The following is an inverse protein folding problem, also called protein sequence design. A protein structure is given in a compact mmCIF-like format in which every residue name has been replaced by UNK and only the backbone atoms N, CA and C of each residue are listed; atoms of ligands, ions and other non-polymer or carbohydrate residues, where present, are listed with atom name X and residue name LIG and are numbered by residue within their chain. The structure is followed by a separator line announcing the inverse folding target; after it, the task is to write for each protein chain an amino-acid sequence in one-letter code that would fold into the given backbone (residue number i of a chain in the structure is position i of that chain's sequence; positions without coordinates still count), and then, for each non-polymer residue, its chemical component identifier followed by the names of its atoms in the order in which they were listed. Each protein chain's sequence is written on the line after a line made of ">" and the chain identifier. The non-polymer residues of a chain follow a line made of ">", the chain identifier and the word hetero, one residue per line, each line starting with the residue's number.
data_IF_998337148762
#
_entry.id   IF_998337148762
#
_cell.length_a   1.000
_cell.length_b   1.000
_cell.length_c   1.000
_cell.angle_alpha   90.00
_cell.angle_beta   90.00
_cell.angle_gamma   90.00
#
_symmetry.space_group_name_H-M   'P 1'
#
loop_
_entity.id
_entity.type
_entity.pdbx_description
1 polymer ?
#
# COMPACT_ATOMS: atom_id res chain seq x y z
N UNK A 1 5.60 -12.88 -3.71
CA UNK A 1 4.97 -12.08 -4.41
C UNK A 1 5.37 -11.08 -3.76
N UNK A 2 6.21 -9.43 -4.47
CA UNK A 2 6.58 -8.68 -3.19
C UNK A 2 5.36 -7.83 -3.43
N UNK A 3 5.65 -6.74 -2.30
CA UNK A 3 4.50 -5.92 -1.38
C UNK A 3 5.44 -4.42 -1.50
N UNK A 4 4.56 -3.37 -1.98
CA UNK A 4 4.94 -1.90 -2.28
C UNK A 4 3.93 -1.49 -0.85
N UNK A 5 4.63 -0.10 0.21
CA UNK A 5 3.96 0.35 0.48
C UNK A 5 4.11 2.33 -0.17
N UNK A 6 3.06 2.67 -0.67
CA UNK A 6 2.48 3.54 -1.02
C UNK A 6 2.54 4.65 -0.97
N UNK A 7 2.71 5.96 -0.78
CA UNK A 7 1.77 7.02 0.15
C UNK A 7 -0.09 6.96 -0.48
N UNK A 8 -1.04 7.16 0.64
CA UNK A 8 -2.29 7.28 0.77
C UNK A 8 -2.85 8.13 -0.28
N UNK A 9 -1.91 9.30 -0.36
CA UNK A 9 -2.51 10.44 -1.53
C UNK A 9 -2.44 10.04 -2.53
N UNK A 10 -0.87 9.64 -3.00
CA UNK A 10 -0.38 9.58 -4.47
C UNK A 10 -1.02 7.66 -4.82
N UNK A 11 -1.32 7.03 -3.81
CA UNK A 11 -2.44 5.60 -4.13
C UNK A 11 -3.75 6.04 -4.72
N UNK A 12 -4.33 7.15 -4.32
CA UNK A 12 -5.67 8.00 -4.42
C UNK A 12 -5.57 8.46 -5.81
N UNK A 13 -4.46 8.80 -5.90
CA UNK A 13 -4.30 10.08 -7.45
C UNK A 13 -4.31 9.13 -8.68
N UNK A 14 -3.44 7.93 -8.10
CA UNK A 14 -3.22 6.89 -9.28
C UNK A 14 -4.70 6.20 -9.20
N UNK A 15 -6.15 5.97 -8.71
CA UNK A 15 -6.52 5.08 -8.55
C UNK A 15 -6.52 3.79 -8.03
N UNK A 16 -5.46 3.41 -7.28
CA UNK A 16 -4.93 2.06 -6.95
C UNK A 16 -5.89 2.01 -5.54
N UNK A 17 -6.08 3.38 -5.22
CA UNK A 17 -6.62 2.79 -3.28
C UNK A 17 -8.19 3.97 -3.52
N UNK A 18 -9.03 3.80 -3.17
CA UNK A 18 -10.12 4.33 -2.72
C UNK A 18 -10.80 4.18 -1.27
N UNK A 19 -11.20 5.62 -0.33
CA UNK A 19 -11.87 5.13 0.65
C UNK A 19 -13.11 4.13 0.95
N UNK A 20 -12.91 3.36 2.42
CA UNK A 20 -13.98 2.12 2.11
C UNK A 20 -13.24 1.14 1.42
N UNK A 21 -12.54 0.87 0.63
CA UNK A 21 -11.87 -0.44 0.40
C UNK A 21 -11.44 -1.29 1.63
N UNK A 22 -11.84 -2.68 1.54
CA UNK A 22 -11.80 -3.17 2.69
C UNK A 22 -9.99 -3.77 3.15
N UNK A 23 -9.03 -3.13 2.29
CA UNK A 23 -7.73 -4.15 2.57
C UNK A 23 -6.88 -3.03 2.95
N UNK A 24 -6.14 -2.91 3.81
CA UNK A 24 -4.52 -2.97 3.37
C UNK A 24 -3.77 -1.62 3.76
N UNK A 25 -4.09 -0.32 3.77
CA UNK A 25 -4.26 0.95 4.46
C UNK A 25 -3.95 1.19 5.89
N UNK A 26 -2.69 1.39 5.93
CA UNK A 26 -2.52 2.09 6.99
C UNK A 26 -2.69 3.77 7.31
N UNK A 27 -2.82 4.50 8.19
CA UNK A 27 -2.54 5.88 8.71
C UNK A 27 -2.45 6.53 7.36
N UNK A 28 -1.15 6.07 6.86
CA UNK A 28 -0.51 7.22 5.85
C UNK A 28 0.43 6.29 4.54
N UNK A 29 0.23 5.71 4.62
CA UNK A 29 0.18 4.59 3.16
C UNK A 29 -0.95 3.29 2.98
N UNK A 30 -0.83 2.43 1.69
CA UNK A 30 -1.24 1.61 1.25
C UNK A 30 -0.45 0.20 0.80
N UNK A 31 -0.85 -0.98 1.49
CA UNK A 31 0.18 -1.78 0.76
C UNK A 31 -0.29 -2.50 0.00
N UNK A 32 0.04 -2.46 -0.92
CA UNK A 32 -0.36 -2.92 -2.47
C UNK A 32 0.58 -3.89 -3.20
N UNK A 33 0.06 -5.24 -3.91
CA UNK A 33 0.82 -5.92 -4.41
C UNK A 33 1.68 -5.41 -5.85
N UNK A 34 2.97 -6.36 -6.23
CA UNK A 34 3.67 -5.17 -7.70
C UNK A 34 2.57 -5.59 -8.73
N UNK A 35 1.56 -6.25 -8.73
CA UNK A 35 1.23 -6.64 -9.70
C UNK A 35 -0.15 -5.70 -9.67
N UNK A 36 -0.36 -5.15 -9.03
CA UNK A 36 -1.56 -3.57 -8.60
C UNK A 36 -1.62 -2.81 -9.14
N UNK A 37 -0.42 -2.48 -9.35
CA UNK A 37 0.65 -1.31 -9.92
C UNK A 37 0.13 -0.94 -11.31
N UNK A 38 -0.26 -1.97 -12.17
CA UNK A 38 -0.69 -1.76 -13.29
C UNK A 38 0.40 -1.23 -14.11
N UNK A 39 1.12 -1.30 -14.16
CA UNK A 39 2.46 -0.61 -15.05
C UNK A 39 2.51 0.69 -14.78
N UNK A 40 2.22 1.02 -13.26
CA UNK A 40 2.80 2.50 -12.89
C UNK A 40 4.28 2.54 -12.45
N UNK A 41 4.75 3.55 -12.49
CA UNK A 41 6.21 3.24 -12.29
C UNK A 41 6.06 3.99 -10.44
N UNK A 42 6.80 2.52 -9.70
CA UNK A 42 7.02 2.50 -8.76
C UNK A 42 8.05 3.45 -7.93
N UNK A 43 8.49 4.14 -8.52
CA UNK A 43 9.25 5.36 -8.00
C UNK A 43 8.57 6.99 -8.24
N UNK A 44 7.69 6.85 -9.18
CA UNK A 44 6.67 7.79 -9.37
C UNK A 44 5.47 7.66 -8.31
N UNK A 45 4.86 6.56 -7.83
CA UNK A 45 4.10 6.59 -6.99
C UNK A 45 4.46 6.79 -5.18
N UNK A 46 6.06 7.26 -5.22
CA UNK A 46 6.77 6.74 -3.67
C UNK A 46 6.62 5.56 -3.61
N UNK A 47 6.70 4.14 -4.33
CA UNK A 47 6.83 2.98 -3.46
C UNK A 47 7.87 2.46 -3.09
N UNK A 48 7.46 2.35 -1.55
CA UNK A 48 8.61 1.33 -1.27
C UNK A 48 8.68 0.08 -1.12
N UNK A 49 9.43 -0.56 -1.31
CA UNK A 49 9.15 -2.55 -1.14
C UNK A 49 9.20 -2.79 0.35
N UNK A 50 8.69 -3.70 0.90
CA UNK A 50 8.50 -3.56 2.51
C UNK A 50 8.13 -5.56 2.41
N UNK A 51 9.12 -6.00 3.70
CA UNK A 51 9.84 -6.71 3.91
C UNK A 51 8.48 -7.37 4.51
N UNK A 52 8.27 -9.19 4.60
CA UNK A 52 7.47 -10.18 5.03
C UNK A 52 7.18 -9.50 6.37
N UNK A 53 7.97 -9.12 7.31
CA UNK A 53 7.93 -8.79 8.81
C UNK A 53 7.28 -7.69 9.37
N UNK A 54 7.24 -6.49 7.82
CA UNK A 54 6.69 -5.39 8.41
C UNK A 54 5.23 -5.19 7.72
N UNK A 55 4.73 -6.22 6.76
CA UNK A 55 3.57 -6.99 5.94
C UNK A 55 3.06 -7.51 7.18
N UNK A 56 3.46 -8.35 8.10
CA UNK A 56 3.09 -9.02 9.09
C UNK A 56 2.73 -8.27 10.40
N UNK A 57 3.38 -7.09 10.93
CA UNK A 57 3.27 -6.50 11.56
C UNK A 57 2.13 -5.36 10.96
N UNK A 58 1.63 -4.85 9.84
CA UNK A 58 1.05 -4.72 9.17
C UNK A 58 -0.65 -4.93 9.13
N UNK A 59 -0.30 -6.20 8.96
CA UNK A 59 -1.45 -7.15 8.95
C UNK A 59 -2.58 -7.26 10.05
N UNK A 60 -1.14 -7.56 10.74
CA UNK A 60 -1.74 -7.50 12.58
C UNK A 60 -2.11 -6.52 13.54
N UNK A 61 -2.05 -5.33 12.87
CA UNK A 61 -2.31 -4.15 13.72
C UNK A 61 -3.93 -4.07 13.02
N UNK A 62 -4.25 -4.88 14.12
CA UNK A 62 -5.67 -4.39 14.26
C UNK A 62 -6.16 -2.63 13.96
N UNK A 63 -6.46 -1.94 13.71
CA UNK A 63 -6.51 -0.48 13.07
C UNK A 63 -6.61 -0.29 14.73
N UNK A 64 -5.28 0.43 14.74
CA UNK A 64 -4.77 1.46 15.77
C UNK A 64 -5.68 2.64 15.31
N UNK A 65 -7.26 3.03 16.30
CA UNK A 65 -7.70 3.78 16.58
C UNK A 65 -6.85 4.80 16.79
#
# INVERSE_FOLDING_TARGET
>A
MNYYLINKEAAREAGIYVDGDTHRATMTGVLVRENELDGQDADGLSARPVTHEEITQMLNKEELK
#
